data_IF_332212609692
#
_entry.id   IF_332212609692
#
_cell.length_a   1.000
_cell.length_b   1.000
_cell.length_c   1.000
_cell.angle_alpha   90.00
_cell.angle_beta   90.00
_cell.angle_gamma   90.00
#
_symmetry.space_group_name_H-M   'P 1'
#
loop_
_entity.id
_entity.type
_entity.pdbx_description
1 polymer ?
#
# COMPACT_ATOMS: atom_id res chain seq x y z
N UNK A 1 -10.45 9.99 13.96
CA UNK A 1 -8.71 9.15 14.15
C UNK A 1 -7.30 10.95 14.00
N UNK A 2 -7.48 11.83 13.53
CA UNK A 2 -6.82 12.96 13.70
C UNK A 2 -6.29 13.46 14.18
N UNK A 3 -7.20 13.43 15.64
CA UNK A 3 -6.46 14.37 16.79
C UNK A 3 -5.71 12.91 17.53
N UNK A 4 -5.96 11.60 17.47
CA UNK A 4 -5.07 10.47 17.84
C UNK A 4 -3.53 10.62 16.98
N UNK A 5 -3.63 10.65 15.50
CA UNK A 5 -2.28 11.29 14.81
C UNK A 5 -1.55 12.35 15.92
N UNK A 6 -2.31 13.24 15.66
CA UNK A 6 -1.60 14.40 16.36
C UNK A 6 -1.18 14.46 17.80
N UNK A 7 -1.56 13.35 18.58
CA UNK A 7 -0.64 12.98 19.94
C UNK A 7 0.06 12.17 19.67
N UNK A 8 0.37 11.11 18.86
CA UNK A 8 1.45 10.56 18.41
C UNK A 8 2.72 11.47 17.63
N UNK A 9 2.09 12.28 16.73
CA UNK A 9 3.20 13.30 16.20
C UNK A 9 3.85 14.17 17.59
N UNK A 10 2.87 14.38 18.56
CA UNK A 10 3.80 15.47 19.95
C UNK A 10 4.80 14.48 20.47
N UNK A 11 4.08 13.60 20.78
CA UNK A 11 4.97 12.12 21.54
C UNK A 11 6.30 11.68 21.08
N UNK A 12 6.16 11.66 19.72
CA UNK A 12 7.49 11.03 19.16
C UNK A 12 8.31 12.84 18.57
N UNK A 13 8.36 13.89 19.19
CA UNK A 13 8.72 14.91 18.65
C UNK A 13 8.60 15.05 16.86
N UNK A 14 7.48 14.47 16.26
CA UNK A 14 7.45 15.30 14.45
C UNK A 14 6.43 16.49 15.16
N UNK A 15 6.86 16.88 13.59
CA UNK A 15 6.07 17.95 12.96
C UNK A 15 4.74 17.44 12.20
N UNK A 16 4.64 16.30 11.71
CA UNK A 16 3.80 15.66 10.88
C UNK A 16 3.46 14.03 10.60
N UNK A 17 2.55 13.23 10.17
CA UNK A 17 2.82 12.18 9.36
C UNK A 17 1.77 11.77 7.97
N UNK A 18 2.58 10.89 7.73
CA UNK A 18 1.93 10.85 6.23
C UNK A 18 1.48 9.04 6.43
N UNK A 19 0.12 9.44 5.90
CA UNK A 19 -1.08 7.69 5.75
C UNK A 19 -1.22 7.84 4.10
N UNK A 20 -1.10 7.03 3.91
CA UNK A 20 -1.12 6.26 2.29
C UNK A 20 -2.46 5.55 2.15
N UNK A 21 -2.91 5.48 0.92
CA UNK A 21 -3.97 4.55 0.52
C UNK A 21 -3.74 2.92 0.59
N UNK A 22 -2.44 2.35 0.25
CA UNK A 22 -2.20 0.95 -0.38
C UNK A 22 -1.66 0.76 1.46
N UNK A 23 -1.47 -1.01 1.35
CA UNK A 23 -1.16 -1.66 2.16
C UNK A 23 0.23 -1.98 1.60
N UNK A 24 0.85 -2.98 2.78
CA UNK A 24 2.43 -3.47 2.87
C UNK A 24 2.25 -4.65 1.66
N UNK A 25 1.12 -4.84 0.71
CA UNK A 25 1.24 -5.34 -0.79
C UNK A 25 1.51 -4.53 -1.78
N UNK A 26 1.15 -2.78 -1.26
CA UNK A 26 1.60 -1.74 -2.55
C UNK A 26 -0.14 -2.02 -2.99
N UNK A 27 -1.00 -3.15 -2.73
CA UNK A 27 -1.97 -2.51 -3.76
C UNK A 27 -3.71 -1.38 -2.77
N UNK A 28 -4.17 -1.02 -3.90
CA UNK A 28 -4.99 -0.02 -3.80
C UNK A 28 -6.17 -0.62 -3.28
N UNK A 29 -6.52 -2.26 -3.26
CA UNK A 29 -7.36 -2.66 -2.36
C UNK A 29 -7.51 -3.35 -1.29
N UNK A 30 -6.61 -2.24 -0.51
CA UNK A 30 -6.52 -3.18 0.65
C UNK A 30 -7.86 -3.16 1.12
N UNK A 31 -8.34 -4.03 2.55
CA UNK A 31 -9.35 -4.20 2.91
C UNK A 31 -9.49 -2.97 3.99
N UNK A 32 -9.11 -2.34 4.40
CA UNK A 32 -8.86 -1.12 4.99
C UNK A 32 -9.10 -0.26 4.32
N UNK A 33 -9.90 0.89 4.29
CA UNK A 33 -9.49 2.06 3.77
C UNK A 33 -9.19 3.29 4.70
N UNK A 34 -8.26 3.58 4.50
CA UNK A 34 -7.02 4.12 5.76
C UNK A 34 -7.96 6.01 5.66
N UNK A 35 -7.82 6.05 4.56
CA UNK A 35 -7.98 7.57 3.96
C UNK A 35 -9.59 7.68 4.34
N UNK A 36 -10.56 6.96 4.45
CA UNK A 36 -11.57 7.12 4.75
C UNK A 36 -12.11 7.28 6.33
N UNK A 37 -10.95 6.14 6.92
CA UNK A 37 -10.97 6.35 8.42
C UNK A 37 -10.61 7.53 9.16
N UNK A 38 -9.85 8.09 8.27
CA UNK A 38 -8.77 9.55 9.02
C UNK A 38 -9.74 10.56 8.42
N UNK A 39 -9.92 10.48 7.35
CA UNK A 39 -10.31 11.63 6.18
C UNK A 39 -12.14 11.60 5.18
N UNK A 40 -12.66 10.58 6.04
CA UNK A 40 -13.82 10.11 5.46
C UNK A 40 -13.91 9.94 4.29
N UNK A 41 -12.74 10.15 3.48
CA UNK A 41 -12.74 9.80 1.66
C UNK A 41 -12.71 8.52 1.60
N UNK A 42 -13.30 8.17 0.69
CA UNK A 42 -13.85 6.69 0.28
C UNK A 42 -13.26 6.75 -1.43
N UNK A 43 -12.64 7.07 -1.79
CA UNK A 43 -11.62 7.14 -3.58
C UNK A 43 -10.65 6.09 -2.94
N UNK A 44 -10.58 5.38 -4.23
CA UNK A 44 -9.40 4.44 -4.58
C UNK A 44 -7.84 4.69 -4.40
N UNK A 45 -8.10 6.01 -4.60
CA UNK A 45 -6.21 6.47 -4.57
C UNK A 45 -6.38 8.56 -4.16
N UNK A 46 -5.20 8.42 -3.46
CA UNK A 46 -4.36 9.50 -2.59
C UNK A 46 -3.66 9.40 -1.49
N UNK A 47 -3.40 10.12 -0.67
CA UNK A 47 -2.69 9.91 0.74
C UNK A 47 -3.21 11.39 1.41
N UNK A 48 -2.69 10.67 2.62
CA UNK A 48 -3.10 11.84 3.66
C UNK A 48 -1.79 12.39 4.11
N UNK A 49 -1.62 14.09 4.73
CA UNK A 49 -0.33 14.46 5.34
C UNK A 49 -0.84 14.87 6.16
N UNK A 50 -0.82 14.92 7.40
CA UNK A 50 -1.61 15.48 8.90
C UNK A 50 0.12 16.02 9.32
N UNK A 51 -0.65 17.54 9.59
CA UNK A 51 0.66 18.23 10.30
C UNK A 51 0.05 18.90 11.65
N UNK A 52 0.90 19.39 12.41
CA UNK A 52 0.51 19.72 13.73
C UNK A 52 -0.97 20.83 13.92
N UNK A 53 -0.78 22.08 13.18
CA UNK A 53 -2.20 23.05 12.21
C UNK A 53 -2.86 22.82 10.99
N UNK A 54 -2.25 21.75 10.39
CA UNK A 54 -2.95 21.48 8.79
C UNK A 54 -3.57 20.26 8.78
N UNK A 55 -4.32 19.49 7.85
CA UNK A 55 -4.44 18.42 7.65
C UNK A 55 -4.69 18.39 5.84
N UNK A 56 -3.70 17.70 5.28
CA UNK A 56 -3.84 17.87 3.79
C UNK A 56 -4.55 16.49 3.07
N UNK A 57 -4.90 16.37 1.93
CA UNK A 57 -5.66 15.02 1.62
C UNK A 57 -4.82 15.35 0.26
N UNK A 58 -4.01 14.26 -0.46
CA UNK A 58 -3.62 14.71 -1.79
C UNK A 58 -4.27 13.58 -2.76
N UNK A 59 -5.10 14.08 -4.12
CA UNK A 59 -5.99 12.87 -4.67
C UNK A 59 -5.56 13.36 -5.83
N UNK A 60 -5.90 12.52 -6.77
CA UNK A 60 -5.65 12.34 -8.48
C UNK A 60 -6.98 13.64 -8.92
N UNK A 61 -7.11 14.20 -9.74
CA UNK A 61 -8.23 14.87 -10.69
C UNK A 61 -9.55 14.54 -10.68
N UNK A 62 -9.62 12.98 -10.40
CA UNK A 62 -10.63 12.28 -10.82
C UNK A 62 -11.58 12.56 -9.58
N UNK A 63 -11.02 12.63 -8.36
CA UNK A 63 -11.43 12.63 -7.18
C UNK A 63 -11.60 13.89 -6.66
N UNK A 64 -11.21 15.24 -6.96
CA UNK A 64 -11.18 16.49 -6.26
C UNK A 64 -12.54 16.90 -5.49
N UNK A 65 -13.49 16.68 -6.42
CA UNK A 65 -15.37 17.06 -5.91
C UNK A 65 -15.43 16.35 -5.37
N UNK A 66 -15.19 15.03 -4.99
CA UNK A 66 -15.75 13.99 -4.11
C UNK A 66 -15.05 14.07 -2.76
N UNK A 67 -13.47 14.45 -2.71
CA UNK A 67 -12.60 14.86 -1.58
C UNK A 67 -13.20 16.28 -0.80
N UNK A 68 -14.09 16.84 -1.78
CA UNK A 68 -14.01 18.01 -0.98
C UNK A 68 -15.54 18.18 0.08
N UNK A 69 -16.52 17.06 -0.82
CA UNK A 69 -17.63 16.86 -0.54
C UNK A 69 -17.69 15.78 1.05
N UNK A 70 -16.52 14.94 0.74
CA UNK A 70 -16.27 13.96 2.04
C UNK A 70 -15.58 14.36 3.10
N UNK A 71 -14.73 15.32 2.94
CA UNK A 71 -13.95 15.21 4.15
C UNK A 71 -13.85 16.56 4.94
N UNK A 72 -14.84 17.29 3.92
CA UNK A 72 -15.15 18.73 4.60
C UNK A 72 -13.84 19.35 4.64
N UNK A 73 -14.44 20.63 5.12
CA UNK A 73 -13.60 21.60 5.54
C UNK A 73 -12.15 21.69 6.75
N UNK A 74 -12.05 20.07 7.07
CA UNK A 74 -11.06 19.28 7.96
C UNK A 74 -10.03 19.04 7.07
N UNK A 75 -10.06 19.13 5.77
CA UNK A 75 -8.53 18.91 4.84
C UNK A 75 -8.93 19.82 4.15
N UNK A 76 -7.45 20.16 3.34
CA UNK A 76 -6.95 21.01 2.81
C UNK A 76 -6.71 20.31 1.45
N UNK A 77 -7.54 20.39 -0.10
CA UNK A 77 -7.38 19.55 -0.82
C UNK A 77 -6.59 19.62 -2.18
N UNK A 78 -5.55 18.52 -2.50
CA UNK A 78 -4.78 18.98 -3.51
C UNK A 78 -4.48 17.93 -4.39
N UNK A 79 -4.35 18.37 -5.29
CA UNK A 79 -4.18 17.83 -6.90
C UNK A 79 -3.05 16.83 -7.18
N UNK A 80 -2.55 15.87 -7.50
CA UNK A 80 -1.38 15.11 -7.70
C UNK A 80 -2.25 15.14 -9.50
N UNK A 81 -0.84 15.59 -9.95
CA UNK A 81 0.90 15.66 -10.37
C UNK A 81 1.07 16.84 -9.92
N UNK A 82 -0.31 18.10 -9.91
CA UNK A 82 0.00 19.59 -9.96
C UNK A 82 0.83 19.99 -8.35
N UNK A 83 0.26 19.47 -7.51
CA UNK A 83 0.90 19.50 -6.03
C UNK A 83 1.03 18.59 -5.43
N UNK A 84 2.40 18.80 -4.55
CA UNK A 84 2.87 17.51 -3.51
C UNK A 84 3.42 17.87 -1.97
N UNK A 85 3.37 16.99 -1.41
CA UNK A 85 4.03 17.38 0.25
C UNK A 85 5.24 18.10 -0.31
N UNK A 86 5.98 17.89 -1.09
CA UNK A 86 7.19 19.26 -1.07
C UNK A 86 7.14 20.74 -1.64
N UNK A 87 5.66 20.68 -2.43
CA UNK A 87 5.22 21.96 -2.64
C UNK A 87 4.91 22.98 -1.68
N UNK A 88 4.31 22.24 -0.70
CA UNK A 88 4.04 22.90 0.12
C UNK A 88 4.37 22.88 2.09
N UNK A 89 5.92 21.91 2.15
CA UNK A 89 6.61 21.80 3.21
C UNK A 89 7.83 23.48 3.07
N UNK A 90 7.05 24.25 2.23
CA UNK A 90 8.32 25.10 2.19
C UNK A 90 8.44 26.18 3.45
N UNK A 91 9.41 26.13 4.79
CA UNK A 91 9.82 26.44 5.87
C UNK A 91 11.20 27.06 5.67
N UNK A 92 11.73 27.48 6.54
CA UNK A 92 12.68 28.06 7.08
C UNK A 92 13.82 26.64 7.62
N UNK A 93 13.34 25.92 8.62
CA UNK A 93 13.49 24.87 8.75
C UNK A 93 12.62 23.52 8.37
N UNK A 94 13.49 22.63 8.02
CA UNK A 94 13.05 21.48 7.70
C UNK A 94 12.20 20.49 8.85
N UNK A 95 10.97 20.48 8.20
CA UNK A 95 9.82 19.35 9.15
C UNK A 95 10.33 18.17 9.27
N UNK A 96 10.05 17.59 10.30
CA UNK A 96 10.08 16.13 11.22
C UNK A 96 8.98 15.17 10.75
N UNK A 97 8.79 14.47 9.39
CA UNK A 97 7.61 13.80 8.85
C UNK A 97 7.99 12.24 9.36
N UNK A 98 6.97 11.28 10.18
CA UNK A 98 6.84 10.67 9.94
C UNK A 98 6.19 9.70 9.36
N UNK A 99 6.72 8.34 8.68
CA UNK A 99 5.64 7.42 7.83
C UNK A 99 6.07 6.07 8.37
N UNK A 100 5.16 4.93 8.14
CA UNK A 100 5.13 3.42 8.09
C UNK A 100 6.12 3.18 6.74
N UNK A 101 7.49 2.61 7.56
CA UNK A 101 8.12 2.09 6.62
C UNK A 101 7.76 1.02 5.57
N UNK A 102 6.86 0.31 6.23
CA UNK A 102 6.31 -0.72 5.21
C UNK A 102 4.72 -0.60 4.49
N UNK A 103 4.93 0.44 4.39
CA UNK A 103 3.85 1.46 3.37
C UNK A 103 4.55 2.26 2.30
N UNK A 104 5.78 2.24 2.43
CA UNK A 104 6.33 3.62 1.12
C UNK A 104 7.56 2.32 0.73
N UNK A 105 8.48 2.75 -0.37
CA UNK A 105 9.16 3.01 -0.97
C UNK A 105 9.95 4.24 -1.03
N UNK A 106 11.39 3.82 -1.34
CA UNK A 106 12.39 4.85 -1.43
C UNK A 106 11.99 5.76 -2.65
N UNK A 107 11.50 5.54 -3.41
CA UNK A 107 11.38 6.52 -4.95
C UNK A 107 10.02 6.80 -4.64
N UNK A 108 8.96 6.07 -3.83
CA UNK A 108 7.42 7.19 -3.35
C UNK A 108 7.77 8.40 -2.59
N UNK A 109 8.71 8.02 -0.96
CA UNK A 109 8.92 8.91 -0.78
C UNK A 109 9.84 9.87 -1.41
N UNK A 110 10.69 10.03 -2.21
CA UNK A 110 11.56 10.59 -3.02
C UNK A 110 10.72 11.70 -4.21
N UNK A 111 9.47 10.98 -4.46
CA UNK A 111 8.41 12.00 -5.45
C UNK A 111 7.48 12.25 -4.57
N UNK A 112 7.05 12.53 -3.13
CA UNK A 112 6.65 12.94 -2.59
C UNK A 112 7.26 14.50 -1.65
N UNK A 113 8.53 14.13 -1.71
CA UNK A 113 9.27 14.75 -0.42
C UNK A 113 10.34 15.56 -1.21
N UNK A 114 11.01 14.92 -1.98
CA UNK A 114 12.16 15.56 -2.84
C UNK A 114 13.49 16.60 -2.26
N UNK A 115 13.57 15.62 -0.59
CA UNK A 115 14.58 16.37 -0.07
C UNK A 115 13.87 17.71 1.20
N UNK A 116 12.56 17.68 1.02
CA UNK A 116 11.48 19.59 1.92
C UNK A 116 11.83 19.11 2.98
N UNK A 117 11.78 17.92 3.76
CA UNK A 117 11.52 17.00 5.22
C UNK A 117 12.88 16.63 5.58
N UNK A 118 13.02 16.18 6.40
CA UNK A 118 13.62 14.78 7.40
C UNK A 118 11.84 13.72 7.37
N UNK A 119 12.69 12.98 7.18
CA UNK A 119 11.59 11.69 6.95
C UNK A 119 11.85 10.56 8.24
N UNK A 120 11.36 10.44 9.58
CA UNK A 120 11.16 9.04 10.41
C UNK A 120 10.34 7.97 10.20
N UNK A 121 11.32 7.19 9.83
CA UNK A 121 10.43 5.88 10.32
C UNK A 121 9.32 5.34 11.39
N UNK A 122 8.76 5.56 12.07
CA UNK A 122 7.82 5.22 12.81
C UNK A 122 6.07 4.36 12.53
N UNK A 123 6.27 3.25 12.91
CA UNK A 123 5.02 2.16 12.68
C UNK A 123 3.84 3.31 13.57
N UNK A 124 2.93 3.65 13.56
CA UNK A 124 1.70 4.02 14.92
C UNK A 124 1.29 2.96 15.55
N UNK A 125 0.64 1.65 14.09
CA UNK A 125 -0.08 0.86 14.63
C UNK A 125 -1.17 1.51 14.52
N UNK A 126 -2.01 2.17 13.65
CA UNK A 126 -3.17 3.07 13.53
C UNK A 126 -3.87 2.53 13.06
N UNK A 127 -3.95 1.15 12.55
CA UNK A 127 -5.15 0.52 12.11
C UNK A 127 -5.39 -0.89 12.20
N UNK A 128 -4.15 -1.61 13.42
CA UNK A 128 -3.87 -3.11 13.75
C UNK A 128 -5.09 -3.68 14.39
N UNK A 129 -6.65 -2.77 15.00
CA UNK A 129 -7.55 -3.55 15.47
C UNK A 129 -8.95 -3.36 14.79
N UNK A 130 -8.75 -3.01 13.37
CA UNK A 130 -9.19 -2.97 12.11
C UNK A 130 -8.95 -4.23 11.12
N UNK A 131 -7.61 -4.63 11.26
CA UNK A 131 -7.03 -5.44 10.26
C UNK A 131 -7.66 -7.24 11.25
N UNK A 132 -7.57 -7.35 12.51
CA UNK A 132 -8.19 -8.39 13.39
C UNK A 132 -9.14 -9.29 12.89
N UNK A 133 -10.23 -7.89 12.58
CA UNK A 133 -11.95 -7.74 12.49
C UNK A 133 -12.21 -8.85 11.47
N UNK A 134 -11.47 -8.93 9.96
CA UNK A 134 -11.46 -9.18 8.67
C UNK A 134 -11.18 -10.72 8.47
N UNK A 135 -10.65 -11.44 9.53
CA UNK A 135 -9.94 -12.51 9.37
C UNK A 135 -10.64 -13.85 9.63
N UNK A 136 -11.93 -13.73 9.10
CA UNK A 136 -12.33 -15.30 9.34
C UNK A 136 -12.74 -16.41 8.68
N UNK A 137 -13.03 -15.99 7.09
CA UNK A 137 -13.03 -17.23 6.00
C UNK A 137 -12.27 -16.92 4.58
N UNK A 138 -10.96 -17.06 4.74
CA UNK A 138 -9.60 -16.55 3.63
C UNK A 138 -9.75 -18.09 2.75
N UNK A 139 -10.55 -18.84 2.10
CA UNK A 139 -10.61 -19.90 1.58
C UNK A 139 -9.56 -19.38 0.12
N UNK A 140 -8.39 -20.17 -0.06
CA UNK A 140 -7.72 -20.26 -1.26
C UNK A 140 -8.17 -21.44 -2.12
N UNK A 141 -8.49 -21.13 -3.21
CA UNK A 141 -8.95 -22.20 -4.41
C UNK A 141 -8.27 -22.14 -5.43
N UNK A 142 -7.75 -23.44 -5.83
CA UNK A 142 -7.37 -23.52 -7.38
C UNK A 142 -8.82 -23.14 -8.53
N UNK A 143 -8.03 -22.69 -9.65
CA UNK A 143 -8.54 -22.39 -11.26
C UNK A 143 -8.34 -23.45 -12.02
N UNK A 144 -9.21 -24.10 -13.08
CA UNK A 144 -9.10 -25.23 -13.87
C UNK A 144 -8.59 -24.06 -14.78
N UNK A 145 -7.27 -25.04 -15.53
CA UNK A 145 -6.03 -24.62 -16.15
C UNK A 145 -7.53 -24.45 -18.07
N UNK A 146 -8.52 -24.59 -18.10
CA UNK A 146 -9.22 -24.28 -18.98
C UNK A 146 -10.27 -22.94 -18.98
N UNK A 147 -9.93 -22.46 -17.81
CA UNK A 147 -10.28 -20.84 -17.75
C UNK A 147 -9.27 -20.38 -17.47
N UNK A 148 -7.76 -20.37 -17.00
CA UNK A 148 -6.61 -19.58 -16.68
C UNK A 148 -6.10 -19.56 -17.84
N UNK A 149 -5.99 -20.51 -18.99
CA UNK A 149 -5.57 -20.17 -20.55
C UNK A 149 -4.36 -21.09 -20.32
N UNK A 150 -3.85 -21.26 -19.25
CA UNK A 150 -1.97 -21.99 -19.67
C UNK A 150 -1.90 -22.28 -17.95
N UNK A 151 -1.48 -23.42 -17.83
CA UNK A 151 -0.91 -24.65 -16.54
C UNK A 151 0.18 -23.56 -15.79
N UNK A 152 -0.11 -23.50 -14.57
CA UNK A 152 0.69 -23.27 -13.25
C UNK A 152 2.25 -23.64 -13.74
N UNK A 153 2.78 -24.96 -14.15
CA UNK A 153 3.96 -25.37 -14.69
C UNK A 153 4.57 -24.93 -15.76
N UNK A 154 3.51 -24.66 -16.98
CA UNK A 154 3.81 -24.11 -17.77
C UNK A 154 4.84 -22.74 -17.75
N UNK A 155 3.75 -21.77 -16.77
CA UNK A 155 4.18 -20.54 -16.72
C UNK A 155 5.50 -20.90 -15.91
N UNK A 156 5.42 -21.47 -15.02
CA UNK A 156 6.95 -21.42 -13.95
C UNK A 156 8.33 -22.04 -14.92
N UNK A 157 7.88 -22.58 -15.99
CA UNK A 157 9.21 -23.51 -17.02
C UNK A 157 9.49 -21.88 -18.03
N UNK A 158 8.27 -20.85 -17.73
CA UNK A 158 8.93 -19.84 -18.94
C UNK A 158 9.72 -19.23 -17.77
N UNK A 159 9.10 -18.69 -16.56
CA UNK A 159 10.08 -18.03 -15.82
C UNK A 159 11.22 -18.15 -15.88
N UNK A 160 11.92 -19.74 -15.71
CA UNK A 160 12.76 -20.76 -15.14
C UNK A 160 13.78 -20.47 -16.63
N UNK A 161 13.61 -20.35 -17.39
CA UNK A 161 13.88 -19.94 -18.60
C UNK A 161 14.61 -18.60 -18.33
N UNK A 162 13.71 -17.66 -18.33
CA UNK A 162 13.98 -16.24 -18.08
C UNK A 162 15.54 -16.25 -17.07
N UNK A 163 15.00 -16.68 -15.96
CA UNK A 163 16.03 -16.74 -14.73
C UNK A 163 17.29 -17.36 -15.20
N UNK A 164 17.58 -18.48 -15.76
CA UNK A 164 18.72 -19.03 -16.50
C UNK A 164 19.51 -18.24 -17.67
N UNK A 165 18.49 -17.18 -18.61
CA UNK A 165 19.15 -16.65 -19.44
C UNK A 165 19.94 -15.61 -18.87
N UNK A 166 19.23 -14.70 -17.79
CA UNK A 166 19.53 -13.55 -16.89
C UNK A 166 20.41 -13.82 -15.89
N UNK A 167 20.49 -15.28 -15.48
CA UNK A 167 21.90 -15.76 -14.42
C UNK A 167 21.40 -15.56 -13.06
N UNK A 168 20.58 -15.55 -12.90
CA UNK A 168 19.72 -15.62 -11.71
C UNK A 168 19.27 -16.50 -11.13
N UNK A 169 19.25 -16.25 -9.72
CA UNK A 169 19.06 -17.65 -8.48
C UNK A 169 17.31 -17.78 -8.36
N UNK A 170 17.12 -16.70 -8.00
CA UNK A 170 15.59 -16.44 -7.40
C UNK A 170 15.08 -15.51 -8.32
N UNK A 171 13.51 -15.60 -7.81
CA UNK A 171 13.11 -14.41 -8.20
C UNK A 171 11.84 -13.89 -7.21
N UNK A 172 12.01 -13.06 -6.54
CA UNK A 172 10.82 -12.39 -5.54
C UNK A 172 9.90 -11.99 -6.67
N UNK A 173 8.28 -12.45 -6.09
CA UNK A 173 7.33 -12.00 -6.40
C UNK A 173 6.96 -11.67 -5.04
N UNK A 174 6.47 -9.74 -5.50
CA UNK A 174 5.97 -9.36 -4.38
C UNK A 174 4.10 -8.98 -4.10
N UNK A 175 3.54 -9.16 -5.51
CA UNK A 175 2.37 -8.66 -5.88
C UNK A 175 1.62 -10.02 -5.49
N UNK A 176 0.56 -9.90 -4.68
CA UNK A 176 -0.55 -11.38 -4.57
C UNK A 176 -1.38 -11.54 -5.76
N UNK A 177 -1.59 -10.31 -7.05
CA UNK A 177 -2.08 -10.88 -8.17
C UNK A 177 -1.25 -11.67 -9.26
N UNK A 178 -0.05 -11.13 -9.28
CA UNK A 178 0.98 -11.79 -9.36
C UNK A 178 1.17 -13.57 -9.19
N UNK A 179 0.98 -13.65 -7.77
CA UNK A 179 1.33 -14.91 -7.23
C UNK A 179 0.40 -15.69 -7.76
N UNK A 180 -1.22 -15.21 -7.83
CA UNK A 180 -2.33 -15.72 -8.19
C UNK A 180 -2.45 -16.13 -9.30
N UNK A 181 -2.22 -15.28 -10.34
CA UNK A 181 -1.93 -15.28 -11.80
C UNK A 181 -0.64 -16.99 -11.92
N UNK A 182 0.46 -16.99 -11.22
CA UNK A 182 1.58 -17.90 -11.41
C UNK A 182 0.94 -19.28 -11.47
N UNK A 183 0.18 -19.42 -10.24
CA UNK A 183 0.02 -20.63 -9.62
C UNK A 183 -1.42 -21.23 -9.63
N UNK A 184 -2.22 -20.59 -10.61
CA UNK A 184 -3.42 -20.87 -10.88
C UNK A 184 -4.62 -20.40 -9.75
N UNK A 185 -4.37 -20.03 -8.78
CA UNK A 185 -5.08 -19.72 -7.43
C UNK A 185 -5.48 -18.50 -7.25
N UNK A 186 -6.65 -18.28 -6.16
CA UNK A 186 -7.80 -17.34 -6.42
C UNK A 186 -7.74 -17.40 -4.59
N UNK A 187 -8.26 -16.22 -4.07
CA UNK A 187 -8.39 -16.01 -2.41
C UNK A 187 -9.54 -15.21 -2.19
N UNK A 188 -10.12 -14.71 -1.19
CA UNK A 188 -10.76 -13.78 -0.64
C UNK A 188 -9.89 -12.90 0.33
N UNK A 189 -8.76 -12.38 -0.15
CA UNK A 189 -8.02 -11.67 0.91
C UNK A 189 -8.94 -10.45 0.71
N UNK A 190 -9.27 -9.81 -0.36
CA UNK A 190 -9.61 -8.71 -1.24
C UNK A 190 -10.91 -8.54 -1.27
N UNK A 191 -11.78 -7.62 -0.93
CA UNK A 191 -13.14 -7.50 -0.96
C UNK A 191 -13.64 -7.02 -2.04
N UNK A 192 -13.29 -7.28 -3.01
CA UNK A 192 -13.45 -6.53 -4.75
C UNK A 192 -12.59 -7.71 -5.80
N UNK A 193 -11.49 -8.49 -5.58
CA UNK A 193 -10.54 -8.79 -6.25
C UNK A 193 -10.80 -10.43 -5.73
N UNK A 194 -10.63 -11.59 -6.75
CA UNK A 194 -10.10 -12.74 -5.96
C UNK A 194 -9.23 -13.09 -5.49
N UNK A 195 -8.22 -12.48 -5.18
CA UNK A 195 -6.94 -12.56 -5.07
C UNK A 195 -6.26 -13.02 -3.47
N UNK A 196 -5.49 -13.98 -3.11
CA UNK A 196 -4.69 -14.28 -2.05
C UNK A 196 -3.34 -13.46 -1.86
N UNK A 197 -3.30 -12.74 -0.79
CA UNK A 197 -2.23 -12.05 -0.44
C UNK A 197 -1.38 -12.78 0.14
N UNK A 198 -0.55 -13.45 -1.25
CA UNK A 198 1.00 -13.89 -0.69
C UNK A 198 2.12 -12.74 -1.67
N UNK A 199 3.18 -13.52 -1.14
CA UNK A 199 4.50 -12.77 -2.05
C UNK A 199 4.85 -14.43 -1.91
N UNK A 200 6.04 -14.13 -3.02
CA UNK A 200 6.80 -15.66 -3.35
C UNK A 200 7.80 -15.29 -3.77
N UNK A 201 8.62 -16.27 -3.71
CA UNK A 201 10.16 -16.60 -3.93
C UNK A 201 10.00 -18.07 -5.12
N UNK A 202 10.29 -17.69 -6.25
CA UNK A 202 10.52 -19.00 -7.19
C UNK A 202 12.31 -18.66 -7.60
N UNK A 203 12.74 -20.34 -7.46
CA UNK A 203 13.88 -20.45 -7.20
C UNK A 203 13.99 -20.92 -8.54
N UNK A 204 15.47 -21.43 -9.34
CA UNK A 204 16.14 -22.11 -10.04
C UNK A 204 15.76 -23.66 -10.19
N UNK A 205 15.49 -24.10 -9.12
CA UNK A 205 15.33 -25.39 -8.60
C UNK A 205 13.81 -25.51 -9.44
N UNK A 206 13.35 -24.75 -9.40
CA UNK A 206 11.34 -24.92 -9.17
C UNK A 206 10.93 -24.75 -7.82
N UNK A 207 11.35 -24.34 -7.24
CA UNK A 207 10.82 -24.39 -5.89
C UNK A 207 9.92 -22.86 -5.70
N UNK A 208 8.84 -22.96 -5.19
CA UNK A 208 8.30 -22.32 -4.96
C UNK A 208 8.12 -21.80 -3.45
N UNK A 209 8.52 -20.60 -2.44
CA UNK A 209 8.29 -20.48 -0.91
C UNK A 209 7.34 -19.12 -1.26
N UNK A 210 6.24 -19.61 -0.60
CA UNK A 210 5.35 -18.94 0.15
C UNK A 210 5.10 -18.09 0.83
N UNK A 211 4.86 -16.83 1.18
CA UNK A 211 5.32 -15.80 2.38
C UNK A 211 3.30 -15.77 2.44
N UNK A 212 3.00 -15.83 3.81
CA UNK A 212 1.26 -15.18 3.75
C UNK A 212 1.06 -15.70 4.86
N UNK A 213 -0.29 -15.30 5.58
CA UNK A 213 -0.86 -15.86 6.15
C UNK A 213 -1.31 -17.50 6.05
N UNK A 214 -0.73 -18.22 6.96
CA UNK A 214 -0.83 -19.32 7.46
C UNK A 214 -1.92 -20.26 7.90
N UNK A 215 -2.74 -19.54 8.08
CA UNK A 215 -4.06 -20.18 8.92
C UNK A 215 -5.19 -20.01 7.64
N UNK A 216 -4.99 -20.06 6.24
CA UNK A 216 -5.38 -20.19 5.23
C UNK A 216 -6.31 -21.70 4.74
#
# INVERSE_FOLDING_TARGET
MINKIKNLINLNNLDGYIVPKNDEFFTEYSKINKLEIVANFSGSAGFILILKESNHLFVDGRYTIQAKQQSGNKFIIHEVPYEWPKDILKNDAPLNIGFDPKLFTTETLKIYFNNSCNLFPVNFNLFKSKVEIINKDNLVYQINTSIAGESSKSKIDRLKKILEREKLDNLFISSGENVCWLLNIRGKDLPNSPIANFQAILTSNKHIILFGNLKK
#
